data_IF_311035592749
#
_entry.id   IF_311035592749
#
_cell.length_a   1.000
_cell.length_b   1.000
_cell.length_c   1.000
_cell.angle_alpha   90.00
_cell.angle_beta   90.00
_cell.angle_gamma   90.00
#
_symmetry.space_group_name_H-M   'P 1'
#
loop_
_entity.id
_entity.type
_entity.pdbx_description
1 polymer ?
#
# COMPACT_ATOMS: atom_id res chain seq x y z
N UNK A 1 -10.39 -1.09 22.06
CA UNK A 1 -10.77 -1.40 20.98
C UNK A 1 -9.67 -2.42 20.13
N UNK A 2 -9.60 -3.23 19.45
CA UNK A 2 -8.58 -4.12 18.60
C UNK A 2 -8.40 -2.80 17.76
N UNK A 3 -7.05 -3.24 16.85
CA UNK A 3 -5.69 -2.65 16.45
C UNK A 3 -6.72 -2.28 14.57
N UNK A 4 -7.03 -3.13 14.20
CA UNK A 4 -8.37 -2.92 12.97
C UNK A 4 -9.26 -1.84 13.36
N UNK A 5 -10.04 -2.22 14.60
CA UNK A 5 -11.20 -1.18 14.85
C UNK A 5 -10.74 0.29 15.13
N UNK A 6 -9.41 0.36 15.83
CA UNK A 6 -9.01 2.04 15.45
C UNK A 6 -8.61 2.52 14.63
N UNK A 7 -8.16 1.74 13.51
CA UNK A 7 -8.20 1.92 12.30
C UNK A 7 -9.14 2.57 11.51
N UNK A 8 -10.07 1.86 11.63
CA UNK A 8 -11.32 1.84 10.90
C UNK A 8 -12.11 3.56 11.58
N UNK A 9 -11.67 3.39 13.10
CA UNK A 9 -12.15 5.18 13.79
C UNK A 9 -11.26 6.02 12.92
N UNK A 10 -10.31 5.87 12.60
CA UNK A 10 -9.34 7.15 12.51
C UNK A 10 -9.70 7.25 10.99
N UNK A 11 -9.95 5.94 10.11
CA UNK A 11 -9.97 6.54 8.80
C UNK A 11 -11.38 7.12 8.45
N UNK A 12 -12.39 6.87 9.42
CA UNK A 12 -14.28 7.51 9.16
C UNK A 12 -13.79 8.91 9.53
N UNK A 13 -12.84 9.46 10.67
CA UNK A 13 -12.70 10.55 11.11
C UNK A 13 -12.30 11.32 9.89
N UNK A 14 -10.95 10.74 9.60
CA UNK A 14 -10.23 11.80 8.49
C UNK A 14 -11.33 11.73 6.71
N UNK A 15 -12.28 10.76 6.78
CA UNK A 15 -12.87 10.71 5.83
C UNK A 15 -14.23 11.68 5.73
N UNK A 16 -14.51 12.20 7.02
CA UNK A 16 -15.65 12.84 7.53
C UNK A 16 -15.07 14.77 7.06
N UNK A 17 -14.16 15.03 6.66
CA UNK A 17 -13.59 16.27 6.37
C UNK A 17 -13.33 16.36 4.94
N UNK A 18 -14.16 14.71 4.20
CA UNK A 18 -13.72 14.67 3.00
C UNK A 18 -12.55 15.21 2.25
N UNK A 19 -11.43 14.77 2.38
CA UNK A 19 -10.13 15.35 2.08
C UNK A 19 -10.23 14.80 0.55
N UNK A 20 -9.79 15.52 -0.32
CA UNK A 20 -8.65 14.75 -1.96
C UNK A 20 -7.99 14.09 -1.82
N UNK A 21 -6.87 14.32 -0.91
CA UNK A 21 -5.89 13.59 -0.66
C UNK A 21 -5.64 12.81 0.50
N UNK A 22 -5.25 11.82 0.53
CA UNK A 22 -5.15 10.67 2.08
C UNK A 22 -3.65 10.50 2.22
N UNK A 23 -3.44 11.10 3.04
CA UNK A 23 -1.43 10.23 3.63
C UNK A 23 -1.83 9.05 4.67
N UNK A 24 -1.56 8.58 4.53
CA UNK A 24 -1.46 7.39 5.45
C UNK A 24 0.43 6.90 5.17
N UNK A 25 0.75 6.85 6.56
CA UNK A 25 1.71 6.67 7.19
C UNK A 25 1.94 5.50 7.73
N UNK A 26 2.66 3.94 7.13
CA UNK A 26 2.49 2.82 7.77
C UNK A 26 1.47 2.33 8.81
N UNK A 27 0.15 2.68 8.33
CA UNK A 27 -1.37 2.75 8.86
C UNK A 27 -1.71 1.22 9.62
N UNK A 28 -0.63 0.35 8.79
CA UNK A 28 -1.23 -1.13 9.08
C UNK A 28 -0.25 -1.95 9.63
N UNK A 29 1.14 -1.54 9.85
CA UNK A 29 2.19 -2.01 10.44
C UNK A 29 2.19 -2.51 12.11
N UNK A 30 1.21 -2.09 12.61
CA UNK A 30 1.10 -2.56 13.88
C UNK A 30 0.17 -4.25 14.03
N UNK A 31 -0.57 -4.29 13.07
CA UNK A 31 -1.95 -4.94 13.24
C UNK A 31 -0.82 -6.62 13.02
N UNK A 32 -2.03 -7.57 13.29
CA UNK A 32 -1.70 -8.63 12.90
C UNK A 32 -2.32 -9.59 11.41
N UNK A 33 -1.12 -10.01 10.89
CA UNK A 33 -1.47 -10.97 9.34
C UNK A 33 -3.23 -10.50 9.05
N UNK A 34 -3.90 -11.21 9.82
CA UNK A 34 -4.87 -11.87 9.02
C UNK A 34 -6.18 -10.48 9.40
N UNK A 35 -5.85 -9.74 10.75
CA UNK A 35 -6.39 -8.03 10.71
C UNK A 35 -5.95 -6.80 9.04
N UNK A 36 -4.77 -7.46 9.16
CA UNK A 36 -3.84 -6.90 7.88
C UNK A 36 -4.99 -6.66 7.19
N UNK A 37 -4.57 -7.94 6.23
CA UNK A 37 -5.25 -8.30 5.00
C UNK A 37 -6.85 -7.64 4.94
N UNK A 38 -7.65 -8.03 5.86
CA UNK A 38 -8.91 -7.15 6.33
C UNK A 38 -8.91 -6.15 6.00
N UNK A 39 -8.12 -4.87 6.42
CA UNK A 39 -7.71 -3.55 6.43
C UNK A 39 -7.73 -3.33 5.22
N UNK A 40 -6.82 -3.81 3.92
CA UNK A 40 -5.82 -3.91 3.04
C UNK A 40 -7.55 -3.96 1.91
N UNK A 41 -8.45 -4.74 2.21
CA UNK A 41 -9.50 -5.01 1.52
C UNK A 41 -10.07 -4.00 1.25
N UNK A 42 -10.43 -3.22 2.67
CA UNK A 42 -11.53 -2.21 3.03
C UNK A 42 -11.08 -1.06 2.21
N UNK A 43 -9.98 -1.15 2.45
CA UNK A 43 -8.85 0.44 1.58
C UNK A 43 -9.19 0.57 0.33
N UNK A 44 -8.65 -0.99 -0.32
CA UNK A 44 -9.42 -0.76 -1.48
C UNK A 44 -10.75 -0.57 -1.90
N UNK A 45 -11.72 -1.07 -1.33
CA UNK A 45 -12.79 -0.91 -1.73
C UNK A 45 -13.42 0.79 -1.79
N UNK A 46 -12.45 1.38 -0.21
CA UNK A 46 -12.97 2.67 -0.28
C UNK A 46 -12.57 3.25 -1.38
N UNK A 47 -11.22 3.03 -1.71
CA UNK A 47 -10.97 3.75 -2.85
C UNK A 47 -11.47 4.19 -4.18
N UNK A 48 -12.25 2.64 -4.45
CA UNK A 48 -12.67 2.30 -5.65
C UNK A 48 -14.06 3.03 -5.49
N UNK A 49 -15.13 3.11 -4.68
CA UNK A 49 -15.63 4.24 -4.30
C UNK A 49 -15.59 5.45 -4.05
N UNK A 50 -14.83 6.11 -3.52
CA UNK A 50 -14.76 7.46 -3.41
C UNK A 50 -13.23 8.06 -4.15
N UNK A 51 -12.57 7.29 -5.10
CA UNK A 51 -11.82 7.73 -6.56
C UNK A 51 -11.26 9.09 -5.60
N UNK A 52 -10.85 9.20 -3.99
CA UNK A 52 -9.62 9.95 -3.43
C UNK A 52 -8.41 9.41 -4.00
N UNK A 53 -7.49 10.06 -4.24
CA UNK A 53 -5.82 10.26 -4.09
C UNK A 53 -5.43 9.75 -2.73
N UNK A 54 -4.84 8.45 -2.56
CA UNK A 54 -4.13 8.16 -1.54
C UNK A 54 -2.98 7.98 -1.63
N UNK A 55 -1.87 8.73 -0.29
CA UNK A 55 -0.29 8.21 -0.84
C UNK A 55 0.11 7.23 0.61
N UNK A 56 0.42 6.24 -0.16
CA UNK A 56 0.35 4.89 1.33
C UNK A 56 1.55 4.78 1.55
N UNK A 57 1.98 4.87 2.57
CA UNK A 57 3.53 4.68 2.81
C UNK A 57 3.88 3.18 3.97
N UNK A 58 4.68 2.32 3.27
CA UNK A 58 5.03 1.23 3.78
C UNK A 58 6.30 0.85 3.55
N UNK A 59 6.79 -0.13 4.58
CA UNK A 59 8.12 -1.29 4.33
C UNK A 59 7.79 -2.36 3.56
N UNK A 60 6.32 -2.53 3.82
CA UNK A 60 5.96 -3.85 3.03
C UNK A 60 5.38 -3.87 1.39
N UNK A 61 6.53 -4.31 0.73
CA UNK A 61 6.75 -4.30 -0.97
C UNK A 61 4.93 -4.98 -1.20
N UNK A 62 4.33 -6.40 -0.64
CA UNK A 62 3.20 -6.80 -0.94
C UNK A 62 2.36 -5.81 -1.01
N UNK A 63 2.56 -5.20 0.04
CA UNK A 63 1.33 -4.42 0.65
C UNK A 63 1.63 -3.48 -0.97
N UNK A 64 2.37 -2.54 -0.79
CA UNK A 64 2.71 -1.73 -1.81
C UNK A 64 1.70 -2.02 -3.50
N UNK A 65 2.18 -3.26 -3.73
CA UNK A 65 1.80 -3.64 -4.90
C UNK A 65 0.72 -4.01 -5.01
N UNK A 66 0.06 -4.68 -4.18
CA UNK A 66 -1.39 -5.05 -4.16
C UNK A 66 -2.24 -3.60 -3.89
N UNK A 67 -2.09 -2.80 -3.04
CA UNK A 67 -2.35 -1.40 -2.80
C UNK A 67 -2.51 -0.70 -3.93
N UNK A 68 -1.22 -0.16 -4.48
CA UNK A 68 -0.71 1.02 -5.58
C UNK A 68 -1.17 0.49 -6.87
N UNK A 69 -1.71 2.04 -7.36
CA UNK A 69 -1.16 2.10 -8.99
C UNK A 69 -0.24 2.26 -9.31
N UNK A 70 0.72 2.72 -8.68
CA UNK A 70 2.08 3.57 -8.94
C UNK A 70 3.31 3.27 -7.45
N UNK A 71 3.68 2.58 -7.52
CA UNK A 71 4.79 1.96 -6.49
C UNK A 71 6.11 2.88 -6.59
N UNK A 72 6.46 4.33 -5.22
CA UNK A 72 7.56 4.77 -5.56
C UNK A 72 8.59 4.33 -5.12
N UNK A 73 10.08 4.28 -5.55
CA UNK A 73 10.80 3.17 -4.54
C UNK A 73 12.48 4.53 -4.16
N UNK A 74 12.36 4.62 -3.02
CA UNK A 74 12.90 5.92 -2.36
C UNK A 74 13.78 5.09 -1.96
N UNK A 75 15.29 5.71 -2.36
CA UNK A 75 16.69 5.52 -1.46
C UNK A 75 16.78 5.69 0.04
N UNK A 76 17.37 5.43 0.60
CA UNK A 76 17.50 5.46 1.89
C UNK A 76 18.04 6.49 2.57
N UNK A 77 18.98 7.07 2.14
CA UNK A 77 20.34 7.98 2.45
C UNK A 77 20.99 9.03 1.33
N UNK A 78 20.54 10.13 0.87
CA UNK A 78 19.29 11.37 1.26
C UNK A 78 18.08 10.47 0.15
N UNK A 79 17.14 10.89 0.90
CA UNK A 79 15.72 10.00 0.27
C UNK A 79 15.20 10.95 -0.53
N UNK A 80 15.52 9.83 -1.65
CA UNK A 80 15.00 10.14 -3.67
C UNK A 80 14.11 9.28 -3.95
N UNK A 81 13.99 10.13 -4.90
CA UNK A 81 12.96 8.67 -5.80
C UNK A 81 14.11 7.89 -6.72
N UNK A 82 14.47 6.49 -6.26
CA UNK A 82 14.79 5.35 -7.10
C UNK A 82 14.56 4.94 -8.16
N UNK A 83 13.28 5.00 -8.35
CA UNK A 83 12.13 4.79 -9.41
C UNK A 83 10.79 4.22 -9.13
N UNK A 84 10.06 4.71 -10.05
CA UNK A 84 8.73 4.55 -10.01
C UNK A 84 7.79 3.06 -10.68
N UNK A 85 7.59 2.42 -10.19
CA UNK A 85 6.68 1.45 -10.68
C UNK A 85 5.44 1.29 -10.91
N UNK A 86 5.15 1.58 -12.49
CA UNK A 86 3.65 1.08 -12.53
C UNK A 86 3.15 0.03 -12.14
N UNK A 87 1.77 -0.65 -11.59
CA UNK A 87 1.25 -1.46 -11.34
C UNK A 87 0.20 -1.68 -12.30
N UNK A 88 0.30 -2.59 -12.71
CA UNK A 88 -0.71 -2.73 -13.91
C UNK A 88 -0.91 -4.59 -13.61
N UNK A 89 -2.38 -4.25 -12.14
CA UNK A 89 -2.52 -5.57 -12.09
C UNK A 89 -4.32 -4.84 -11.96
N UNK A 90 -5.52 -5.98 -12.83
CA UNK A 90 -6.64 -4.99 -12.73
C UNK A 90 -7.41 -4.83 -11.81
N UNK A 91 -8.07 -3.87 -11.65
CA UNK A 91 -9.29 -3.68 -10.47
C UNK A 91 -10.30 -3.86 -10.77
N UNK A 92 -11.32 -4.56 -9.58
CA UNK A 92 -11.27 -4.68 -8.61
C UNK A 92 -10.08 -5.68 -8.02
N UNK A 93 -9.22 -5.54 -7.02
CA UNK A 93 -8.44 -6.76 -7.02
C UNK A 93 -8.72 -7.35 -5.68
N UNK A 94 -8.68 -8.71 -5.43
CA UNK A 94 -9.55 -10.00 -5.01
C UNK A 94 -8.34 -9.92 -3.98
N UNK A 95 -7.65 -10.84 -2.79
CA UNK A 95 -6.52 -10.89 -2.09
C UNK A 95 -5.64 -12.01 -2.69
N UNK A 96 -6.62 -13.30 -3.70
CA UNK A 96 -5.70 -13.71 -4.33
C UNK A 96 -5.31 -13.43 -5.35
N UNK A 97 -5.25 -11.97 -5.61
CA UNK A 97 -4.29 -11.27 -6.67
C UNK A 97 -2.50 -11.43 -5.90
N UNK A 98 -2.52 -11.48 -5.09
CA UNK A 98 -1.04 -11.34 -4.25
C UNK A 98 -0.18 -12.64 -4.54
N UNK A 99 -1.32 -14.04 -4.95
CA UNK A 99 -0.76 -15.48 -5.31
C UNK A 99 -0.68 -15.04 -7.00
N UNK A 100 -0.71 -14.21 -7.44
CA UNK A 100 -0.57 -14.62 -8.63
C UNK A 100 1.11 -13.94 -9.42
N UNK A 101 1.20 -14.71 -10.48
CA UNK A 101 2.72 -14.64 -10.81
C UNK A 101 3.23 -13.32 -11.11
N UNK A 102 1.92 -12.08 -11.95
CA UNK A 102 2.67 -11.05 -11.97
C UNK A 102 2.66 -10.11 -10.39
N UNK A 103 1.92 -10.70 -9.75
CA UNK A 103 1.71 -9.63 -8.72
C UNK A 103 3.49 -10.09 -7.55
N UNK A 104 3.88 -11.30 -8.42
CA UNK A 104 5.49 -11.83 -7.51
C UNK A 104 6.38 -11.55 -8.48
N UNK A 105 6.12 -10.85 -9.74
CA UNK A 105 6.83 -10.50 -10.46
C UNK A 105 7.25 -8.99 -10.35
N UNK A 106 6.40 -8.35 -10.10
CA UNK A 106 6.24 -6.52 -9.45
C UNK A 106 7.10 -6.79 -8.31
N UNK A 107 6.74 -7.79 -7.14
CA UNK A 107 7.29 -7.90 -5.88
C UNK A 107 9.43 -7.83 -6.01
N UNK A 108 9.28 -8.89 -6.93
CA UNK A 108 10.71 -9.25 -7.51
C UNK A 108 11.20 -7.77 -8.34
N UNK A 109 10.91 -7.17 -8.78
CA UNK A 109 11.02 -5.89 -8.98
C UNK A 109 11.97 -4.79 -8.27
N UNK A 110 10.81 -5.12 -7.48
CA UNK A 110 10.81 -3.87 -6.40
C UNK A 110 11.95 -4.05 -5.45
N UNK A 111 11.99 -5.74 -5.27
CA UNK A 111 12.88 -5.79 -4.38
C UNK A 111 14.78 -6.34 -4.52
N UNK A 112 14.35 -6.21 -5.91
CA UNK A 112 15.85 -5.78 -6.90
C UNK A 112 16.15 -4.64 -6.33
N UNK A 113 15.43 -3.62 -6.58
CA UNK A 113 15.87 -2.34 -6.70
C UNK A 113 15.78 -1.59 -4.89
N UNK A 114 15.35 -2.27 -4.17
CA UNK A 114 15.75 -1.73 -2.93
C UNK A 114 16.76 -2.45 -2.75
N UNK A 115 17.31 -3.68 -3.38
CA UNK A 115 18.35 -4.35 -2.78
C UNK A 115 20.09 -3.94 -2.99
N UNK A 116 19.78 -3.44 -4.27
CA UNK A 116 20.82 -2.54 -5.21
C UNK A 116 21.16 -1.00 -4.65
N UNK A 117 19.65 -0.71 -3.94
CA UNK A 117 20.19 0.60 -3.32
C UNK A 117 21.24 0.49 -2.07
N UNK A 118 20.76 -0.97 -1.44
CA UNK A 118 21.38 -0.85 0.35
C UNK A 118 23.02 -1.48 0.21
N UNK A 119 22.93 -2.39 -1.89
CA UNK A 119 24.53 -3.18 -1.55
C UNK A 119 25.76 -1.83 -2.02
N UNK A 120 25.18 -0.62 -1.93
CA UNK A 120 26.06 0.53 -2.37
C UNK A 120 26.98 1.03 -0.85
#
# INVERSE_FOLDING_TARGET
LSGGMKQRVALARVLAFDPKVLLMDEPFGALDAQTRETMQEELTRLWERTGKTIVFVTHDIEEAVYLGDRVVVLTARPARIREEVRIDLPRPRALEVKKSVRCLEYRNTIWDLIRSETAR
#
